data_IF_359058560788
#
_entry.id   IF_359058560788
#
_cell.length_a   1.000
_cell.length_b   1.000
_cell.length_c   1.000
_cell.angle_alpha   90.00
_cell.angle_beta   90.00
_cell.angle_gamma   90.00
#
_symmetry.space_group_name_H-M   'P 1'
#
loop_
_entity.id
_entity.type
_entity.pdbx_description
1 polymer ?
#
# COMPACT_ATOMS: atom_id res chain seq x y z
N UNK A 1 18.14 -3.91 20.16
CA UNK A 1 18.12 -4.87 20.15
C UNK A 1 16.97 -4.92 21.08
N UNK A 2 16.88 -4.39 21.77
CA UNK A 2 15.55 -4.99 22.56
C UNK A 2 14.23 -4.55 22.18
N UNK A 3 14.37 -3.37 21.11
CA UNK A 3 12.89 -3.76 20.30
C UNK A 3 12.29 -4.95 19.41
N UNK A 4 13.29 -5.94 19.02
CA UNK A 4 12.61 -7.05 18.54
C UNK A 4 12.39 -7.99 19.66
N UNK A 5 12.66 -7.59 21.09
CA UNK A 5 11.78 -8.74 22.05
C UNK A 5 10.40 -8.09 22.30
N UNK A 6 9.80 -7.54 21.15
CA UNK A 6 8.01 -7.02 20.97
C UNK A 6 7.78 -7.79 19.96
N UNK A 7 8.39 -8.94 19.40
CA UNK A 7 8.03 -10.25 18.68
C UNK A 7 7.00 -11.09 19.77
N UNK A 8 7.83 -10.98 21.08
CA UNK A 8 7.38 -12.09 21.74
C UNK A 8 6.07 -11.90 22.22
N UNK A 9 5.46 -10.47 21.84
CA UNK A 9 3.90 -10.29 22.57
C UNK A 9 3.23 -10.26 20.52
N UNK A 10 2.68 -11.25 21.34
CA UNK A 10 1.52 -11.85 19.85
C UNK A 10 0.94 -10.29 18.89
N UNK A 11 0.38 -9.63 20.12
CA UNK A 11 -0.26 -8.14 18.90
C UNK A 11 0.69 -7.61 18.32
N UNK A 12 1.97 -7.32 18.83
CA UNK A 12 2.83 -6.87 17.79
C UNK A 12 3.56 -7.38 16.98
N UNK A 13 3.95 -8.56 17.10
CA UNK A 13 4.06 -9.67 15.97
C UNK A 13 3.75 -10.02 14.93
N UNK A 14 2.46 -10.14 14.99
CA UNK A 14 0.64 -10.02 14.00
C UNK A 14 1.04 -8.50 13.49
N UNK A 15 1.45 -7.17 14.20
CA UNK A 15 1.20 -6.17 13.33
C UNK A 15 2.74 -6.06 12.75
N UNK A 16 3.58 -6.33 13.08
CA UNK A 16 4.80 -6.25 12.55
C UNK A 16 4.72 -7.15 11.09
N UNK A 17 4.48 -8.40 11.18
CA UNK A 17 3.76 -9.19 10.07
C UNK A 17 3.34 -8.42 9.06
N UNK A 18 1.67 -8.03 9.41
CA UNK A 18 1.36 -7.40 8.16
C UNK A 18 1.94 -5.93 7.66
N UNK A 19 2.68 -5.24 8.50
CA UNK A 19 3.26 -4.30 8.13
C UNK A 19 4.24 -4.66 6.73
N UNK A 20 4.95 -5.82 7.51
CA UNK A 20 5.96 -6.38 6.13
C UNK A 20 5.05 -6.76 5.13
N UNK A 21 4.20 -7.36 5.24
CA UNK A 21 2.93 -7.93 3.97
C UNK A 21 2.29 -6.70 3.28
N UNK A 22 2.43 -5.17 4.11
CA UNK A 22 1.93 -4.60 3.63
C UNK A 22 3.21 -3.31 2.35
N UNK A 23 4.41 -3.47 3.00
CA UNK A 23 5.38 -2.95 2.23
C UNK A 23 5.86 -3.78 1.13
N UNK A 24 5.41 -5.21 1.29
CA UNK A 24 5.40 -5.96 -0.23
C UNK A 24 3.92 -4.80 -1.19
N UNK A 25 3.06 -4.63 -0.60
CA UNK A 25 2.33 -3.87 -1.72
C UNK A 25 2.64 -2.41 -2.05
N UNK A 26 3.21 -1.51 -0.97
CA UNK A 26 3.99 -0.60 -1.32
C UNK A 26 5.00 -0.23 -2.22
N UNK A 27 5.50 -1.33 -2.37
CA UNK A 27 7.23 -1.62 -3.29
C UNK A 27 6.80 -2.28 -4.88
N UNK A 28 5.85 -2.89 -4.76
CA UNK A 28 4.49 -3.30 -5.94
C UNK A 28 4.47 -1.92 -6.52
N UNK A 29 4.08 -0.76 -6.12
CA UNK A 29 3.50 0.38 -6.46
C UNK A 29 4.55 0.99 -6.99
N UNK A 30 5.40 1.17 -6.08
CA UNK A 30 6.77 1.77 -6.47
C UNK A 30 7.50 1.66 -7.39
N UNK A 31 7.59 -0.05 -7.55
CA UNK A 31 8.47 -0.14 -8.71
C UNK A 31 8.08 -0.87 -10.22
N UNK A 32 6.36 -0.58 -10.32
CA UNK A 32 6.05 -1.05 -11.59
C UNK A 32 4.96 -0.06 -11.71
N UNK A 33 4.54 0.88 -11.23
CA UNK A 33 3.37 1.54 -11.20
C UNK A 33 3.49 2.57 -12.83
N UNK A 34 5.23 3.04 -12.59
CA UNK A 34 5.84 3.63 -13.90
C UNK A 34 6.09 3.18 -15.25
N UNK A 35 6.73 1.74 -15.09
CA UNK A 35 6.70 1.16 -16.05
C UNK A 35 5.34 0.34 -16.86
N UNK A 36 4.46 0.32 -16.00
CA UNK A 36 2.58 -0.13 -17.01
C UNK A 36 2.61 1.22 -17.20
N UNK A 37 2.43 2.20 -16.91
CA UNK A 37 1.76 3.44 -17.37
C UNK A 37 2.92 4.27 -18.65
N UNK A 38 4.24 3.74 -18.75
CA UNK A 38 5.16 3.58 -19.76
C UNK A 38 4.85 2.45 -21.17
N UNK A 39 4.43 1.65 -20.81
CA UNK A 39 3.86 0.52 -21.86
C UNK A 39 3.25 1.01 -22.78
N UNK A 40 2.18 2.06 -22.54
CA UNK A 40 1.11 2.15 -23.20
C UNK A 40 1.56 3.66 -24.35
N UNK A 41 2.85 3.84 -24.38
CA UNK A 41 3.82 4.73 -25.36
C UNK A 41 4.10 3.73 -26.08
N UNK A 42 3.79 2.74 -26.33
CA UNK A 42 4.24 1.79 -27.27
C UNK A 42 3.33 1.38 -28.76
N UNK A 43 1.70 1.80 -27.99
CA UNK A 43 0.42 1.21 -28.52
C UNK A 43 -0.32 2.97 -29.09
N UNK A 44 -0.45 2.71 -30.23
CA UNK A 44 -0.55 3.81 -30.93
C UNK A 44 -1.54 4.38 -30.52
N UNK A 45 -2.48 3.58 -30.07
CA UNK A 45 -4.03 4.03 -29.33
C UNK A 45 -3.99 4.81 -28.47
N UNK A 46 -3.02 4.84 -27.43
CA UNK A 46 -2.81 5.65 -26.31
C UNK A 46 -1.78 6.75 -26.02
N UNK A 47 -0.98 6.31 -27.17
CA UNK A 47 0.38 7.22 -27.68
C UNK A 47 -0.04 8.66 -27.55
N UNK A 48 -1.10 9.09 -27.94
CA UNK A 48 -2.00 10.62 -27.84
C UNK A 48 -2.42 11.26 -27.10
N UNK A 49 -2.61 10.20 -25.95
CA UNK A 49 -3.67 10.66 -24.35
C UNK A 49 -2.15 11.32 -23.85
N UNK A 50 -3.36 12.31 -22.80
CA UNK A 50 -2.80 12.65 -21.80
C UNK A 50 -2.37 12.34 -20.88
N UNK A 51 -2.45 11.33 -20.46
CA UNK A 51 -1.85 10.37 -19.09
C UNK A 51 -0.50 9.94 -19.44
N UNK A 52 -0.40 9.33 -20.91
CA UNK A 52 0.84 9.01 -21.39
C UNK A 52 1.94 10.32 -21.41
N UNK A 53 1.26 11.53 -22.43
CA UNK A 53 2.26 12.46 -22.68
C UNK A 53 2.84 13.09 -21.24
N UNK A 54 1.86 13.05 -20.57
CA UNK A 54 2.16 13.70 -18.99
C UNK A 54 1.93 13.01 -17.40
N UNK A 55 2.78 11.88 -17.50
CA UNK A 55 2.34 11.18 -16.61
C UNK A 55 3.02 11.52 -14.83
N UNK A 56 3.60 12.57 -14.97
CA UNK A 56 3.98 13.28 -13.87
C UNK A 56 2.58 13.98 -13.29
N UNK A 57 1.78 14.49 -13.74
CA UNK A 57 0.45 15.13 -13.79
C UNK A 57 0.01 13.94 -12.79
N UNK A 58 -0.07 12.88 -12.98
CA UNK A 58 -0.79 11.65 -12.32
C UNK A 58 -0.06 11.57 -11.39
N UNK A 59 1.01 11.44 -11.60
CA UNK A 59 1.67 11.19 -10.07
C UNK A 59 1.60 12.26 -9.16
N UNK A 60 1.45 13.34 -9.65
CA UNK A 60 1.30 14.71 -8.85
C UNK A 60 0.15 14.16 -7.78
N UNK A 61 -1.19 13.64 -8.16
CA UNK A 61 -2.39 13.74 -7.82
C UNK A 61 -2.47 12.46 -6.46
N UNK A 62 -1.30 11.91 -6.78
CA UNK A 62 -0.84 11.11 -5.43
C UNK A 62 -0.63 12.01 -4.65
N UNK A 63 0.08 12.45 -4.88
CA UNK A 63 0.82 13.39 -3.95
C UNK A 63 -0.37 14.30 -3.30
N UNK A 64 -0.97 15.27 -4.01
CA UNK A 64 -2.10 15.78 -3.32
C UNK A 64 -3.31 15.07 -2.47
N UNK A 65 -3.32 13.92 -3.12
CA UNK A 65 -4.22 12.94 -1.74
C UNK A 65 -2.85 12.29 -1.01
N UNK A 66 -2.40 12.43 -0.30
CA UNK A 66 -1.54 11.83 0.69
C UNK A 66 -1.39 13.00 1.28
N UNK A 67 -1.59 14.15 1.11
CA UNK A 67 -1.28 15.38 1.92
C UNK A 67 -2.36 15.80 2.18
N UNK A 68 -3.71 15.81 1.62
CA UNK A 68 -5.56 15.64 2.19
C UNK A 68 -5.78 14.22 3.05
N UNK A 69 -5.19 12.96 3.03
CA UNK A 69 -5.36 12.24 4.09
C UNK A 69 -4.76 12.28 5.06
N UNK A 70 -3.66 12.87 5.19
CA UNK A 70 -2.74 13.01 6.63
C UNK A 70 -4.09 14.05 7.36
N UNK A 71 -4.55 15.44 6.69
CA UNK A 71 -5.20 15.97 7.47
C UNK A 71 -6.80 15.39 8.08
N UNK A 72 -6.95 14.03 7.11
CA UNK A 72 -8.30 13.47 7.67
C UNK A 72 -8.14 12.69 8.88
N UNK A 73 -6.84 12.02 8.94
CA UNK A 73 -6.63 10.43 9.62
C UNK A 73 -6.86 11.14 11.31
N UNK A 74 -6.64 11.95 11.86
CA UNK A 74 -7.39 12.62 12.97
C UNK A 74 -9.30 12.12 13.45
N UNK A 75 -9.75 12.67 11.87
CA UNK A 75 -10.96 12.55 11.91
C UNK A 75 -11.62 11.10 12.10
N UNK A 76 -11.03 10.14 10.79
CA UNK A 76 -11.27 8.79 10.91
C UNK A 76 -11.02 8.21 11.99
N UNK A 77 -9.50 8.21 12.74
CA UNK A 77 -9.41 7.71 13.63
C UNK A 77 -10.67 7.59 14.96
N UNK A 78 -10.77 8.74 15.06
CA UNK A 78 -11.41 9.19 16.39
C UNK A 78 -13.10 8.54 16.40
N UNK A 79 -13.19 8.72 14.69
CA UNK A 79 -14.64 7.86 14.73
C UNK A 79 -14.93 6.32 14.08
N UNK A 80 -13.77 5.50 14.10
CA UNK A 80 -13.39 4.49 13.52
C UNK A 80 -12.55 3.36 14.27
N UNK A 81 -11.84 4.11 14.69
CA UNK A 81 -10.51 3.64 15.47
C UNK A 81 -9.34 2.93 14.82
N UNK A 82 -8.31 2.63 15.32
CA UNK A 82 -7.23 2.29 14.60
C UNK A 82 -7.26 0.97 13.47
N UNK A 83 -7.94 0.35 14.20
CA UNK A 83 -8.08 -1.39 13.06
C UNK A 83 -8.52 -0.49 12.30
N UNK A 84 -9.88 -0.11 11.77
CA UNK A 84 -10.88 -0.12 11.15
C UNK A 84 -10.23 0.69 10.27
N UNK A 85 -9.17 2.00 10.70
CA UNK A 85 -8.22 2.50 9.64
C UNK A 85 -7.64 2.38 9.28
N UNK A 86 -6.87 1.36 9.52
CA UNK A 86 -5.70 0.27 9.05
C UNK A 86 -6.34 -0.75 7.91
N UNK A 87 -7.83 -1.11 8.16
CA UNK A 87 -8.59 -1.75 7.35
C UNK A 87 -8.94 -1.08 6.28
N UNK A 88 -8.89 0.57 5.91
CA UNK A 88 -9.52 0.87 5.14
C UNK A 88 -8.05 1.23 4.46
N UNK A 89 -7.21 1.19 5.02
CA UNK A 89 -5.80 1.67 4.11
C UNK A 89 -5.34 -0.10 3.35
N UNK A 90 -5.63 -1.24 4.35
CA UNK A 90 -5.33 -2.46 3.20
C UNK A 90 -6.54 -2.37 2.19
N UNK A 91 -7.47 -2.22 2.67
CA UNK A 91 -8.80 -1.94 1.05
C UNK A 91 -8.52 -1.11 0.05
N UNK A 92 -8.38 0.01 0.06
CA UNK A 92 -7.34 0.97 -0.24
C UNK A 92 -6.56 0.19 -1.00
N UNK A 93 -5.39 -0.09 -0.85
CA UNK A 93 -4.34 -1.26 -1.70
C UNK A 93 -5.30 -1.98 -3.03
N UNK A 94 -5.97 -3.20 -2.64
CA UNK A 94 -7.03 -3.43 -2.94
C UNK A 94 -7.84 -2.65 -4.88
N UNK A 95 -8.12 -2.09 -4.09
CA UNK A 95 -8.97 -1.03 -5.19
C UNK A 95 -7.55 -0.29 -5.78
N UNK A 96 -6.77 0.48 -5.24
CA UNK A 96 -5.88 1.00 -6.46
C UNK A 96 -4.73 -0.38 -7.26
N UNK A 97 -4.65 -1.45 -6.93
CA UNK A 97 -4.61 -2.57 -8.23
C UNK A 97 -5.16 -2.99 -8.78
N UNK A 98 -6.54 -3.03 -8.56
CA UNK A 98 -7.45 -3.33 -9.24
C UNK A 98 -7.73 -2.27 -10.22
N UNK A 99 -7.80 -1.03 -9.79
CA UNK A 99 -8.26 0.14 -11.02
C UNK A 99 -7.24 -0.15 -11.91
N UNK A 100 -6.15 -0.08 -11.70
CA UNK A 100 -4.51 0.13 -12.90
C UNK A 100 -4.87 -1.09 -13.41
N UNK A 101 -5.52 -2.56 -13.02
CA UNK A 101 -5.62 -3.80 -13.50
C UNK A 101 -6.78 -3.60 -14.73
N UNK A 102 -7.86 -2.23 -14.35
CA UNK A 102 -8.87 -2.31 -15.02
C UNK A 102 -9.00 -1.09 -16.35
N UNK A 103 -8.01 -0.21 -15.77
CA UNK A 103 -7.77 1.13 -16.43
C UNK A 103 -6.99 1.29 -17.63
N UNK A 104 -7.51 2.56 -18.29
CA UNK A 104 -5.72 2.61 -19.72
C UNK A 104 -6.14 4.19 -19.81
N UNK A 105 -4.83 4.67 -20.20
CA UNK A 105 -4.79 6.50 -20.45
C UNK A 105 -5.68 6.85 -21.33
N UNK A 106 -6.55 5.80 -21.96
CA UNK A 106 -7.54 6.73 -23.01
C UNK A 106 -8.93 7.19 -22.10
N UNK A 107 -9.94 6.01 -22.68
CA UNK A 107 -11.15 6.07 -22.18
C UNK A 107 -11.37 5.91 -20.50
N UNK A 108 -10.59 4.53 -20.08
CA UNK A 108 -10.67 4.10 -18.88
C UNK A 108 -9.88 5.17 -17.68
N UNK A 109 -9.16 6.37 -18.37
CA UNK A 109 -8.10 6.98 -17.57
C UNK A 109 -8.68 7.44 -16.01
N UNK A 110 -10.33 7.43 -16.23
CA UNK A 110 -10.49 8.41 -14.79
C UNK A 110 -10.14 6.86 -13.85
N UNK A 111 -10.31 5.91 -13.99
CA UNK A 111 -9.41 4.88 -12.96
C UNK A 111 -8.34 4.89 -12.97
N UNK A 112 -7.51 5.31 -13.44
CA UNK A 112 -6.23 5.99 -13.34
C UNK A 112 -5.84 7.16 -12.03
N UNK A 113 -7.22 7.98 -12.39
CA UNK A 113 -6.94 9.17 -11.23
C UNK A 113 -7.46 8.69 -10.42
N UNK A 114 -8.68 7.63 -10.19
CA UNK A 114 -9.31 7.60 -8.94
C UNK A 114 -8.28 6.50 -8.17
N UNK A 115 -7.40 5.62 -8.99
CA UNK A 115 -5.68 4.95 -8.36
C UNK A 115 -4.98 6.03 -7.26
N UNK A 116 -4.94 6.76 -7.92
CA UNK A 116 -3.95 8.04 -7.42
C UNK A 116 -4.52 8.50 -6.62
N UNK A 117 -5.65 9.44 -6.41
CA UNK A 117 -6.00 9.20 -5.24
C UNK A 117 -5.88 8.68 -4.07
N UNK A 118 -6.51 7.13 -4.53
CA UNK A 118 -7.07 6.03 -3.47
C UNK A 118 -5.21 5.86 -2.65
N UNK A 119 -4.03 6.33 -3.43
CA UNK A 119 -2.86 5.74 -3.20
C UNK A 119 -3.10 6.49 -1.69
N UNK A 120 -3.36 7.91 -1.37
CA UNK A 120 -3.48 8.43 -0.78
C UNK A 120 -3.19 7.73 0.57
N UNK A 121 -5.33 7.20 0.71
CA UNK A 121 -5.79 6.35 1.85
C UNK A 121 -4.43 5.26 1.95
N UNK A 122 -4.34 4.58 1.24
CA UNK A 122 -3.89 3.27 1.11
C UNK A 122 -2.20 3.13 1.51
N UNK A 123 -1.63 4.49 1.86
CA UNK A 123 0.15 4.43 2.47
C UNK A 123 -0.21 5.33 3.61
N UNK A 124 -1.01 6.37 3.81
CA UNK A 124 -0.87 7.25 4.60
C UNK A 124 -1.98 6.66 6.06
N UNK A 125 -2.75 5.99 5.37
CA UNK A 125 -3.56 5.52 6.99
C UNK A 125 -3.11 4.84 7.37
N UNK A 126 -2.20 3.27 6.99
CA UNK A 126 -1.72 2.33 7.61
C UNK A 126 -0.53 3.17 8.18
N UNK A 127 0.14 3.85 7.50
CA UNK A 127 1.32 4.22 8.36
C UNK A 127 1.38 5.06 9.53
N UNK A 128 0.68 6.11 9.42
CA UNK A 128 0.25 6.96 10.44
C UNK A 128 -0.79 6.05 11.89
N UNK A 129 -1.54 5.46 10.94
CA UNK A 129 -1.72 4.84 12.55
C UNK A 129 -0.96 3.79 13.00
N UNK A 130 -0.61 3.09 11.93
CA UNK A 130 0.48 2.24 12.63
C UNK A 130 1.86 2.65 13.13
N UNK A 131 2.16 3.70 13.10
CA UNK A 131 2.99 4.63 14.07
C UNK A 131 2.26 5.12 15.31
N UNK A 132 1.03 5.37 15.13
CA UNK A 132 0.69 5.57 16.55
C UNK A 132 0.24 4.22 16.99
N UNK A 133 -0.15 3.47 16.47
CA UNK A 133 -0.12 2.10 17.29
C UNK A 133 0.92 1.26 17.78
N UNK A 134 2.34 2.26 17.54
CA UNK A 134 3.68 1.43 17.59
C UNK A 134 3.90 2.46 19.16
N UNK A 135 3.83 3.29 19.23
CA UNK A 135 3.84 4.30 20.19
C UNK A 135 3.05 4.43 21.45
N UNK A 136 1.56 3.87 21.09
CA UNK A 136 0.77 3.53 22.38
C UNK A 136 1.09 2.12 22.89
N UNK A 137 2.05 1.08 22.27
CA UNK A 137 1.58 -0.07 22.55
C UNK A 137 3.75 -0.54 23.27
N UNK A 138 4.03 0.37 23.75
CA UNK A 138 5.51 0.60 23.36
C UNK A 138 6.10 1.16 25.23
N UNK A 139 6.72 0.68 25.45
CA UNK A 139 7.65 1.84 26.58
C UNK A 139 8.27 2.84 25.92
N UNK A 140 8.13 4.12 26.47
CA UNK A 140 9.03 5.49 26.22
C UNK A 140 10.60 5.47 25.68
N UNK A 141 11.06 4.59 26.86
CA UNK A 141 12.64 4.35 26.41
C UNK A 141 12.84 3.19 25.04
N UNK A 142 12.36 2.48 24.29
CA UNK A 142 12.63 1.73 23.54
C UNK A 142 11.52 2.33 22.44
N UNK A 143 10.49 3.55 22.57
CA UNK A 143 9.37 3.81 21.27
C UNK A 143 10.02 3.98 19.90
N UNK A 144 11.61 4.14 19.72
CA UNK A 144 12.52 5.03 18.62
C UNK A 144 12.85 4.01 18.17
N UNK A 145 13.16 2.71 19.30
CA UNK A 145 13.89 1.37 18.53
C UNK A 145 12.49 0.92 17.29
N UNK A 146 11.54 0.75 18.48
CA UNK A 146 10.19 -0.06 17.88
C UNK A 146 9.78 0.89 16.68
N UNK A 147 9.69 1.93 16.26
CA UNK A 147 9.33 2.96 15.56
C UNK A 147 10.46 2.12 14.32
N UNK A 148 11.73 2.26 14.79
CA UNK A 148 12.73 1.63 13.61
C UNK A 148 12.65 -0.01 13.05
N UNK A 149 12.09 -0.67 14.30
CA UNK A 149 11.61 -2.49 13.26
C UNK A 149 10.15 -1.91 12.44
N UNK A 150 9.09 -1.18 13.23
CA UNK A 150 8.16 -1.10 11.95
C UNK A 150 8.68 -0.20 10.88
N UNK A 151 9.76 0.49 10.49
CA UNK A 151 10.37 0.87 9.36
C UNK A 151 10.74 -0.17 8.46
N UNK A 152 11.59 -1.19 9.00
CA UNK A 152 12.65 -2.25 8.85
C UNK A 152 11.48 -2.95 8.05
N UNK A 153 10.57 -3.74 8.69
CA UNK A 153 9.66 -4.65 8.32
C UNK A 153 8.57 -3.86 7.24
N UNK A 154 8.06 -3.25 6.84
CA UNK A 154 7.85 -2.01 5.75
C UNK A 154 8.55 -1.32 4.94
N UNK A 155 9.79 -0.77 4.98
CA UNK A 155 10.34 -0.70 4.24
C UNK A 155 11.60 -1.31 3.90
N UNK A 156 12.24 -2.04 4.82
CA UNK A 156 13.04 -3.29 4.05
C UNK A 156 12.80 -4.63 4.33
N UNK A 157 12.56 -5.22 5.02
CA UNK A 157 12.37 -6.53 4.31
C UNK A 157 10.69 -6.37 3.69
N UNK A 158 9.44 -6.14 4.10
CA UNK A 158 8.77 -6.10 2.83
C UNK A 158 8.88 -5.67 1.72
N UNK A 159 9.42 -4.50 1.45
CA UNK A 159 9.95 -4.05 -0.11
C UNK A 159 11.12 -4.91 -0.75
N UNK A 160 12.04 -5.75 0.29
CA UNK A 160 12.66 -6.08 0.07
C UNK A 160 12.21 -7.50 -1.13
N UNK A 161 11.10 -8.25 -0.20
CA UNK A 161 10.39 -9.49 -0.64
C UNK A 161 9.53 -8.72 -1.66
N UNK A 162 9.07 -7.66 -1.74
CA UNK A 162 7.92 -7.26 -2.52
C UNK A 162 8.85 -6.93 -4.51
N UNK A 163 9.82 -6.49 -4.05
CA UNK A 163 10.41 -6.52 -5.47
C UNK A 163 10.98 -7.96 -6.04
N UNK A 164 11.55 -8.79 -5.32
CA UNK A 164 11.23 -10.26 -5.39
C UNK A 164 9.87 -10.86 -6.29
N UNK A 165 9.22 -10.43 -5.43
CA UNK A 165 7.89 -11.47 -5.53
C UNK A 165 7.10 -10.74 -6.92
N UNK A 166 7.01 -9.16 -6.89
CA UNK A 166 6.65 -8.80 -8.31
C UNK A 166 7.37 -8.69 -9.07
N UNK A 167 8.70 -8.98 -9.09
CA UNK A 167 9.43 -8.87 -10.58
C UNK A 167 8.79 -10.41 -10.95
N UNK A 168 9.04 -11.51 -10.08
CA UNK A 168 8.63 -13.01 -10.33
C UNK A 168 7.49 -12.80 -11.18
N UNK A 169 6.57 -12.16 -10.61
CA UNK A 169 5.22 -12.26 -10.89
C UNK A 169 5.27 -11.64 -12.67
N UNK A 170 5.79 -10.58 -12.83
CA UNK A 170 5.86 -9.60 -14.17
C UNK A 170 6.42 -10.77 -15.45
N UNK A 171 7.87 -10.94 -14.99
CA UNK A 171 8.25 -12.11 -15.36
C UNK A 171 7.52 -13.10 -16.47
N UNK A 172 6.94 -14.17 -15.12
CA UNK A 172 6.23 -14.48 -15.52
C UNK A 172 4.91 -14.87 -16.63
N UNK A 173 4.38 -13.06 -16.31
CA UNK A 173 3.24 -13.28 -17.19
C UNK A 173 4.33 -11.96 -18.62
N UNK A 174 5.25 -11.74 -19.17
CA UNK A 174 6.41 -11.11 -19.92
C UNK A 174 6.44 -12.20 -20.98
N UNK A 175 6.19 -11.59 -22.67
CA UNK A 175 6.34 -12.91 -23.61
C UNK A 175 7.76 -12.75 -24.01
N UNK A 176 8.21 -13.48 -24.90
CA UNK A 176 9.62 -13.75 -25.76
C UNK A 176 9.48 -12.15 -26.39
N UNK A 177 8.56 -11.88 -26.71
CA UNK A 177 8.77 -9.92 -27.46
C UNK A 177 8.75 -8.97 -26.31
N UNK A 178 8.86 -9.15 -25.45
CA UNK A 178 9.01 -8.54 -24.10
C UNK A 178 7.13 -7.25 -23.75
N UNK A 179 6.39 -8.14 -24.27
CA UNK A 179 5.13 -7.74 -23.91
C UNK A 179 4.30 -8.08 -22.58
N UNK A 180 4.39 -7.32 -21.59
CA UNK A 180 3.64 -7.65 -20.23
C UNK A 180 2.49 -7.65 -20.66
N UNK A 181 1.90 -8.39 -19.55
CA UNK A 181 -0.03 -9.18 -19.12
C UNK A 181 -0.04 -8.04 -17.99
N UNK A 182 0.12 -6.75 -18.11
CA UNK A 182 0.24 -5.60 -17.10
C UNK A 182 -1.48 -6.15 -16.39
N UNK A 183 -2.47 -6.27 -16.88
CA UNK A 183 -3.85 -6.21 -16.33
C UNK A 183 -3.92 -7.56 -15.87
N UNK A 184 -3.40 -8.69 -15.96
CA UNK A 184 -3.44 -9.84 -15.10
C UNK A 184 -2.20 -9.60 -13.87
N UNK A 185 -1.30 -9.32 -14.01
CA UNK A 185 -0.08 -8.57 -13.04
C UNK A 185 -1.01 -8.16 -11.97
N UNK A 186 -1.34 -6.65 -12.30
CA UNK A 186 -2.71 -6.08 -11.21
C UNK A 186 -3.80 -7.23 -10.61
N UNK A 187 -3.96 -7.48 -11.59
CA UNK A 187 -5.40 -8.70 -10.76
C UNK A 187 -4.71 -9.36 -9.25
N UNK A 188 -3.36 -9.88 -10.21
CA UNK A 188 -2.43 -10.98 -8.99
C UNK A 188 -2.72 -9.90 -8.20
N UNK A 189 -1.51 -8.90 -7.97
CA UNK A 189 -1.20 -7.63 -6.69
C UNK A 189 -2.38 -7.57 -6.17
N UNK A 190 -3.70 -7.30 -6.84
CA UNK A 190 -5.20 -7.01 -5.72
C UNK A 190 -5.65 -8.32 -5.08
N UNK A 191 -5.30 -9.71 -5.47
CA UNK A 191 -5.74 -10.72 -5.33
C UNK A 191 -4.91 -10.99 -3.70
N UNK A 192 -3.27 -10.56 -4.25
CA UNK A 192 -2.61 -10.49 -3.01
C UNK A 192 -3.04 -9.81 -1.40
N UNK A 193 -3.27 -8.24 -2.05
CA UNK A 193 -3.88 -7.18 -1.03
C UNK A 193 -4.81 -7.45 -0.46
N UNK A 194 -6.31 -8.17 -1.05
CA UNK A 194 -7.70 -8.39 -0.46
C UNK A 194 -6.95 -9.79 0.54
N UNK A 195 -6.11 -11.07 0.18
CA UNK A 195 -5.75 -12.11 1.09
C UNK A 195 -5.46 -11.39 2.46
N UNK A 196 -4.42 -10.25 2.35
CA UNK A 196 -4.09 -9.97 3.22
C UNK A 196 -4.74 -8.53 3.88
N UNK A 197 -5.40 -8.34 3.41
CA UNK A 197 -6.80 -7.46 4.51
C UNK A 197 -7.88 -7.94 5.54
N UNK A 198 -8.05 -9.00 4.24
CA UNK A 198 -9.20 -10.50 5.44
C UNK A 198 -8.23 -11.13 6.15
N UNK A 199 -7.21 -11.69 5.98
CA UNK A 199 -6.11 -12.15 7.07
C UNK A 199 -6.28 -11.09 8.05
N UNK A 200 -5.96 -9.85 8.05
CA UNK A 200 -5.66 -8.84 9.33
C UNK A 200 -6.62 -8.30 9.43
N UNK A 201 -8.17 -8.50 9.35
CA UNK A 201 -9.32 -8.47 9.90
C UNK A 201 -9.97 -9.25 11.06
N UNK A 202 -9.09 -10.68 10.63
CA UNK A 202 -9.44 -11.89 11.75
C UNK A 202 -8.24 -12.11 12.51
N UNK A 203 -7.47 -11.95 12.22
CA UNK A 203 -5.93 -11.92 13.50
C UNK A 203 -5.69 -11.00 13.81
N UNK A 204 -6.13 -9.70 13.60
CA UNK A 204 -5.36 -8.23 14.32
C UNK A 204 -6.67 -7.75 15.27
N UNK A 205 -6.11 -7.65 16.59
CA UNK A 205 -7.08 -7.81 17.59
C UNK A 205 -6.52 -6.23 18.51
N UNK A 206 -6.37 -5.18 18.27
CA UNK A 206 -5.95 -4.19 19.34
C UNK A 206 -6.45 -4.19 20.11
N UNK A 207 -5.90 -3.75 21.25
CA UNK A 207 -6.71 -3.66 22.93
C UNK A 207 -7.83 -2.32 23.15
N UNK A 208 -8.93 -2.87 23.21
CA UNK A 208 -9.57 -2.00 23.12
C UNK A 208 -9.50 -1.05 24.46
N UNK A 209 -8.82 0.21 23.75
CA UNK A 209 -8.95 1.17 24.83
C UNK A 209 -10.33 1.61 25.49
N UNK A 210 -9.91 1.75 26.62
CA UNK A 210 -11.31 1.84 27.23
C UNK A 210 -10.79 3.59 27.50
N UNK A 211 -11.70 4.16 26.30
CA UNK A 211 -12.32 5.96 26.25
C UNK A 211 -12.94 5.69 27.71
N UNK A 212 -12.25 5.83 28.69
CA UNK A 212 -12.47 6.97 29.99
C UNK A 212 -13.27 8.63 29.21
N UNK A 213 -14.57 8.01 29.77
CA UNK A 213 -15.80 9.27 29.12
C UNK A 213 -15.44 10.40 29.74
#
# INVERSE_FOLDING_TARGET
LRAFALFKQKRMAIFFVFSMLLGVSLQITNGFATPFIESFKSLPEYAGTFGVKYPVILYSLSQISETLCILMIPFFMKRYGIKNVMLIAMFAWVARFALLGAGNPGAGVWMFILSMIVYGVAFDFFNISGSLFVNDNTDSKIRSSAQGVFMLMTNGIGATLGSFAAQAVVTAYTDANGATQWATCWYIFAAYALVVGVAFAFMFRPRKTGVKA
#
